data_IF_849707652758
#
_entry.id   IF_849707652758
#
_cell.length_a   1.000
_cell.length_b   1.000
_cell.length_c   1.000
_cell.angle_alpha   90.00
_cell.angle_beta   90.00
_cell.angle_gamma   90.00
#
_symmetry.space_group_name_H-M   'P 1'
#
loop_
_entity.id
_entity.type
_entity.pdbx_description
1 polymer ?
#
# COMPACT_ATOMS: atom_id res chain seq x y z
N UNK A 1 -6.44 14.36 -26.28
CA UNK A 1 -6.24 13.67 -25.12
C UNK A 1 -7.25 12.65 -24.86
N UNK A 2 -6.99 11.26 -24.03
CA UNK A 2 -7.44 10.29 -23.85
C UNK A 2 -8.84 9.93 -23.07
N UNK A 3 -8.97 11.18 -21.99
CA UNK A 3 -9.94 11.35 -21.76
C UNK A 3 -9.62 12.05 -19.97
N UNK A 4 -10.85 12.00 -19.03
CA UNK A 4 -10.78 13.01 -17.90
C UNK A 4 -11.04 11.94 -16.98
N UNK A 5 -9.77 11.66 -16.30
CA UNK A 5 -10.40 10.80 -14.90
C UNK A 5 -9.79 11.65 -13.64
N UNK A 6 -11.14 11.38 -12.77
CA UNK A 6 -11.39 12.39 -11.30
C UNK A 6 -10.80 11.30 -10.17
N UNK A 7 -9.97 11.55 -9.70
CA UNK A 7 -9.59 10.96 -8.41
C UNK A 7 -10.17 11.83 -7.19
N UNK A 8 -10.72 10.49 -6.28
CA UNK A 8 -11.81 11.52 -4.90
C UNK A 8 -10.69 10.02 -3.94
N UNK A 9 -10.57 10.82 -2.96
CA UNK A 9 -9.60 10.61 -1.93
C UNK A 9 -10.23 11.81 -0.19
N UNK A 10 -10.51 10.85 0.55
CA UNK A 10 -10.19 11.41 1.73
C UNK A 10 -9.14 11.31 2.79
N UNK A 11 -8.20 10.23 2.16
CA UNK A 11 -7.16 10.08 2.93
C UNK A 11 -5.73 10.49 2.14
N UNK A 12 -5.72 11.49 2.47
CA UNK A 12 -4.57 12.28 1.48
C UNK A 12 -3.21 12.64 2.15
N UNK A 13 -2.76 11.24 2.04
CA UNK A 13 -1.69 10.63 3.42
C UNK A 13 -0.69 9.27 3.31
N UNK A 14 0.73 9.59 3.60
CA UNK A 14 1.38 8.19 3.66
C UNK A 14 1.05 7.61 2.35
N UNK A 15 0.79 6.38 2.38
CA UNK A 15 1.10 5.51 1.13
C UNK A 15 0.00 5.80 0.28
N UNK A 16 -0.86 6.31 0.47
CA UNK A 16 -2.21 6.54 -0.36
C UNK A 16 -2.14 7.96 -1.08
N UNK A 17 -1.21 8.76 -0.65
CA UNK A 17 -0.44 9.62 -1.18
C UNK A 17 0.38 9.59 -1.95
N UNK A 18 1.64 8.53 -1.62
CA UNK A 18 2.53 8.12 -2.86
C UNK A 18 1.93 7.36 -3.71
N UNK A 19 1.06 6.59 -3.86
CA UNK A 19 0.31 6.14 -4.73
C UNK A 19 -0.32 6.63 -5.83
N UNK A 20 -1.16 7.99 -4.81
CA UNK A 20 -1.89 8.60 -6.22
C UNK A 20 -0.79 9.68 -6.75
N UNK A 21 0.43 9.94 -6.13
CA UNK A 21 0.87 11.04 -6.82
C UNK A 21 1.93 10.06 -7.97
N UNK A 22 2.07 9.31 -8.21
CA UNK A 22 2.67 8.36 -9.21
C UNK A 22 1.82 7.97 -10.14
N UNK A 23 0.57 7.57 -10.18
CA UNK A 23 -0.50 7.31 -11.42
C UNK A 23 -0.81 8.56 -11.24
N UNK A 24 -0.95 9.61 -11.08
CA UNK A 24 -1.75 10.82 -11.76
C UNK A 24 -0.20 11.07 -12.19
N UNK A 25 0.58 11.58 -12.16
CA UNK A 25 1.55 11.95 -12.98
C UNK A 25 2.20 11.30 -14.48
N UNK A 26 1.77 9.56 -14.23
CA UNK A 26 1.99 8.82 -15.21
C UNK A 26 0.66 8.96 -16.30
N UNK A 27 0.17 9.15 -15.41
CA UNK A 27 -1.81 9.60 -16.28
C UNK A 27 -1.67 10.91 -16.95
N UNK A 28 -0.93 11.82 -16.64
CA UNK A 28 -1.00 13.00 -17.22
C UNK A 28 0.21 12.12 -18.55
N UNK A 29 1.72 12.06 -17.71
CA UNK A 29 2.60 11.90 -19.57
C UNK A 29 2.16 10.56 -20.31
N UNK A 30 0.67 9.89 -20.02
CA UNK A 30 0.26 9.23 -20.92
C UNK A 30 -1.00 9.66 -21.80
N UNK A 31 -1.41 11.24 -21.27
CA UNK A 31 -2.40 12.10 -22.35
C UNK A 31 -3.45 11.73 -21.74
N UNK A 32 -3.98 11.81 -20.09
CA UNK A 32 -5.46 12.09 -19.92
C UNK A 32 -5.31 13.39 -18.95
N UNK A 33 -6.48 13.88 -19.35
CA UNK A 33 -6.85 15.06 -18.45
C UNK A 33 -6.72 14.24 -16.83
N UNK A 34 -6.22 14.81 -15.79
CA UNK A 34 -6.63 14.35 -14.29
C UNK A 34 -6.48 15.26 -13.29
N UNK A 35 -7.63 14.92 -12.40
CA UNK A 35 -7.68 15.93 -11.39
C UNK A 35 -8.13 14.95 -10.19
N UNK A 36 -7.63 15.89 -9.12
CA UNK A 36 -7.76 15.21 -7.69
C UNK A 36 -8.58 16.27 -6.60
N UNK A 37 -9.56 15.27 -6.13
CA UNK A 37 -10.51 15.72 -5.62
C UNK A 37 -10.00 15.49 -4.07
N UNK A 38 -9.60 16.05 -2.81
CA UNK A 38 -9.09 15.48 -1.96
C UNK A 38 -9.65 16.10 -0.52
N UNK A 39 -9.24 15.68 0.53
CA UNK A 39 -9.62 16.41 1.27
C UNK A 39 -8.32 16.24 2.50
N UNK A 40 -7.44 17.73 3.06
CA UNK A 40 -6.49 17.89 3.58
C UNK A 40 -6.80 16.70 4.71
N UNK A 41 -5.54 16.53 5.36
CA UNK A 41 -5.48 15.68 6.82
C UNK A 41 -4.41 16.37 7.41
N UNK A 42 -3.81 16.25 8.39
CA UNK A 42 -2.81 16.94 9.73
C UNK A 42 -1.22 15.83 9.33
N UNK A 43 -1.63 14.90 8.06
CA UNK A 43 -0.66 13.98 7.76
C UNK A 43 -0.38 14.25 6.29
N UNK A 44 -0.78 15.15 6.02
CA UNK A 44 -1.08 16.02 4.22
C UNK A 44 0.37 16.70 4.16
N UNK A 45 1.14 16.70 3.48
CA UNK A 45 2.75 17.70 3.59
C UNK A 45 2.26 18.94 2.98
N UNK A 46 2.77 19.63 3.51
CA UNK A 46 2.29 21.44 3.39
C UNK A 46 2.83 22.03 1.57
N UNK A 47 3.93 20.35 1.01
CA UNK A 47 4.63 21.03 -0.14
C UNK A 47 3.73 20.53 -0.84
N UNK A 48 2.39 19.53 -0.39
CA UNK A 48 1.84 18.45 -1.34
C UNK A 48 1.64 18.87 -3.15
N UNK A 49 1.46 19.77 -3.37
CA UNK A 49 1.16 20.44 -4.86
C UNK A 49 2.43 19.99 -5.84
N UNK A 50 3.89 20.39 -5.05
CA UNK A 50 4.94 19.81 -6.10
C UNK A 50 5.28 18.34 -5.90
N UNK A 51 4.94 17.49 -5.34
CA UNK A 51 4.82 16.38 -5.38
C UNK A 51 4.02 15.72 -6.97
N UNK A 52 2.86 16.39 -7.15
CA UNK A 52 2.07 16.30 -8.50
C UNK A 52 2.71 17.12 -9.48
N UNK A 53 2.61 16.45 -11.04
CA UNK A 53 2.82 17.42 -12.28
C UNK A 53 1.99 18.58 -12.20
N UNK A 54 1.90 19.27 -12.73
CA UNK A 54 1.48 20.91 -12.90
C UNK A 54 0.40 21.07 -13.48
N UNK A 55 0.27 20.18 -14.57
CA UNK A 55 -1.07 19.83 -15.14
C UNK A 55 -1.96 19.02 -14.31
N UNK A 56 -1.83 17.90 -13.50
CA UNK A 56 -2.67 17.80 -12.38
C UNK A 56 -3.23 18.61 -11.74
N UNK A 57 -5.11 18.86 -11.59
CA UNK A 57 -5.63 19.73 -11.05
C UNK A 57 -5.72 19.36 -9.58
N UNK A 58 -5.48 19.85 -8.62
CA UNK A 58 -5.93 19.68 -7.41
C UNK A 58 -6.85 20.68 -6.74
N UNK A 59 -8.09 19.87 -5.90
CA UNK A 59 -9.08 20.70 -5.74
C UNK A 59 -9.80 19.74 -3.84
N UNK A 60 -9.50 20.86 -3.12
CA UNK A 60 -9.77 20.68 -2.00
C UNK A 60 -11.56 20.22 -1.90
N UNK A 61 -12.32 19.08 -0.91
CA UNK A 61 -13.32 18.87 -0.71
C UNK A 61 -13.37 18.64 0.73
N UNK A 62 -14.00 19.01 1.74
CA UNK A 62 -14.19 18.68 2.95
C UNK A 62 -14.72 17.61 3.10
N UNK A 63 -14.19 16.28 3.60
CA UNK A 63 -14.49 15.03 3.68
C UNK A 63 -13.91 14.65 5.33
N UNK A 64 -14.68 14.04 6.21
CA UNK A 64 -14.14 14.18 7.26
C UNK A 64 -13.98 12.23 7.52
N UNK A 65 -12.75 11.98 8.24
CA UNK A 65 -12.34 10.46 8.30
C UNK A 65 -13.67 9.94 9.40
N UNK A 66 -14.11 10.94 10.02
CA UNK A 66 -15.43 9.68 11.10
C UNK A 66 -16.35 9.71 10.66
N UNK A 67 -17.06 8.63 10.82
CA UNK A 67 -18.88 8.85 10.37
C UNK A 67 -19.34 9.98 10.59
N UNK A 68 -19.75 10.89 9.92
CA UNK A 68 -20.84 12.44 10.60
C UNK A 68 -21.72 12.02 9.84
N UNK A 69 -23.32 11.63 9.52
CA UNK A 69 -24.19 11.98 8.87
C UNK A 69 -24.27 13.30 7.64
N UNK A 70 -24.63 14.19 8.98
CA UNK A 70 -24.76 15.65 8.33
C UNK A 70 -23.37 16.18 7.05
N UNK A 71 -22.23 15.71 7.75
CA UNK A 71 -21.08 16.79 6.74
C UNK A 71 -20.84 15.19 5.64
N UNK A 72 -20.95 14.43 5.80
CA UNK A 72 -21.26 13.12 4.77
C UNK A 72 -22.25 13.57 3.83
N UNK A 73 -23.31 14.01 4.19
CA UNK A 73 -24.15 14.15 3.55
C UNK A 73 -23.62 15.83 2.22
N UNK A 74 -22.91 16.62 2.77
CA UNK A 74 -22.64 17.96 2.40
C UNK A 74 -21.10 17.62 1.77
N UNK A 75 -20.89 16.44 1.93
CA UNK A 75 -19.63 15.68 1.18
C UNK A 75 -20.05 15.61 -0.19
N UNK A 76 -21.28 14.52 -0.08
CA UNK A 76 -21.78 13.85 -1.30
C UNK A 76 -22.52 15.07 -1.95
N UNK A 77 -23.08 16.33 -1.55
CA UNK A 77 -23.65 17.23 -2.63
C UNK A 77 -22.26 18.03 -2.72
N UNK A 78 -21.27 18.27 -2.52
CA UNK A 78 -20.31 19.14 -2.80
C UNK A 78 -19.21 18.30 -4.46
N UNK A 79 -19.04 16.66 -3.48
CA UNK A 79 -18.93 15.50 -4.87
C UNK A 79 -19.82 15.34 -6.11
N UNK A 80 -20.83 15.79 -6.09
CA UNK A 80 -21.68 15.57 -6.96
C UNK A 80 -21.72 16.88 -7.75
N UNK A 81 -21.97 18.11 -6.87
CA UNK A 81 -21.26 19.45 -8.43
C UNK A 81 -20.14 19.47 -8.72
N UNK A 82 -19.18 18.90 -7.74
CA UNK A 82 -17.80 19.32 -8.64
C UNK A 82 -17.60 17.89 -9.93
N UNK A 83 -18.14 16.83 -9.83
CA UNK A 83 -17.91 15.77 -10.94
C UNK A 83 -19.08 16.17 -11.79
N UNK A 84 -20.29 17.16 -11.51
CA UNK A 84 -21.32 17.66 -12.96
C UNK A 84 -20.38 18.54 -13.59
N UNK A 85 -19.13 19.11 -12.64
CA UNK A 85 -18.81 20.53 -13.50
C UNK A 85 -17.52 19.73 -14.18
N UNK A 86 -16.45 18.92 -13.87
CA UNK A 86 -15.93 18.04 -14.51
C UNK A 86 -16.20 17.11 -15.78
N UNK A 87 -17.03 16.66 -15.66
CA UNK A 87 -17.51 15.85 -16.64
C UNK A 87 -16.69 14.82 -16.51
N UNK A 88 -16.00 14.05 -15.96
CA UNK A 88 -14.96 13.16 -16.21
C UNK A 88 -15.51 11.96 -17.28
N UNK A 89 -14.58 11.00 -17.68
CA UNK A 89 -15.03 9.77 -18.38
C UNK A 89 -14.88 8.67 -17.28
N UNK A 90 -14.09 8.77 -16.10
CA UNK A 90 -13.36 7.86 -15.33
C UNK A 90 -13.42 8.31 -13.88
N UNK A 91 -14.07 8.05 -13.11
CA UNK A 91 -14.01 8.62 -11.09
C UNK A 91 -13.18 7.39 -10.78
N UNK A 92 -11.98 7.50 -9.99
CA UNK A 92 -11.50 6.58 -9.32
C UNK A 92 -11.55 6.89 -7.88
N UNK A 93 -12.52 6.22 -6.98
CA UNK A 93 -12.17 6.26 -5.79
C UNK A 93 -11.55 5.33 -4.61
N UNK A 94 -10.93 6.04 -3.90
CA UNK A 94 -9.75 5.60 -2.90
C UNK A 94 -10.00 5.96 -1.44
N UNK A 95 -10.16 4.98 -1.10
CA UNK A 95 -10.22 4.20 0.66
C UNK A 95 -11.65 4.47 0.64
N UNK A 96 -11.96 3.60 1.93
CA UNK A 96 -13.95 3.25 2.00
C UNK A 96 -14.55 4.59 1.98
N UNK A 97 -14.47 5.52 2.41
CA UNK A 97 -15.05 6.76 3.05
C UNK A 97 -15.36 7.32 1.26
N UNK A 98 -14.23 7.71 0.52
CA UNK A 98 -14.43 8.34 -0.99
C UNK A 98 -15.32 7.01 -1.74
N UNK A 99 -15.19 6.00 -1.25
CA UNK A 99 -15.98 4.85 -1.85
C UNK A 99 -17.28 4.75 -1.80
N UNK A 100 -18.26 4.90 -0.36
CA UNK A 100 -18.64 4.71 -0.69
C UNK A 100 -19.58 6.60 -1.07
N UNK A 101 -18.88 7.31 -0.27
CA UNK A 101 -19.47 8.88 -0.76
C UNK A 101 -19.39 9.35 -2.39
N UNK A 102 -18.38 8.71 -3.04
CA UNK A 102 -18.17 8.83 -4.68
C UNK A 102 -19.18 7.88 -5.32
N UNK A 103 -19.40 6.92 -5.15
CA UNK A 103 -20.37 6.33 -5.58
C UNK A 103 -21.60 6.56 -5.44
N UNK A 104 -22.25 7.40 -4.41
CA UNK A 104 -23.57 8.56 -4.07
C UNK A 104 -23.52 9.58 -5.22
N UNK A 105 -22.11 10.43 -5.08
CA UNK A 105 -22.27 11.61 -5.98
C UNK A 105 -22.12 11.28 -7.40
N UNK A 106 -21.02 9.85 -8.05
CA UNK A 106 -21.61 9.46 -9.53
C UNK A 106 -22.57 9.45 -9.63
N UNK A 107 -23.66 8.56 -9.38
CA UNK A 107 -25.26 8.16 -9.41
C UNK A 107 -26.02 9.86 -9.66
N UNK A 108 -25.28 10.56 -8.71
CA UNK A 108 -26.19 11.79 -8.78
C UNK A 108 -25.61 12.73 -9.81
N UNK A 109 -24.52 12.98 -10.40
CA UNK A 109 -24.02 13.94 -10.83
C UNK A 109 -22.81 13.68 -12.08
N UNK A 110 -22.75 12.61 -12.79
CA UNK A 110 -21.76 11.95 -13.48
C UNK A 110 -22.31 10.45 -14.16
N UNK A 111 -23.42 10.07 -14.03
CA UNK A 111 -24.17 8.61 -14.27
C UNK A 111 -23.33 8.15 -15.75
N UNK A 112 -22.36 8.57 -16.64
CA UNK A 112 -21.94 8.63 -17.80
C UNK A 112 -21.00 8.20 -17.33
N UNK A 113 -20.22 8.46 -16.62
CA UNK A 113 -18.59 7.88 -16.29
C UNK A 113 -18.47 7.03 -15.38
N UNK A 114 -17.35 5.89 -15.50
CA UNK A 114 -17.39 4.75 -14.98
C UNK A 114 -16.56 4.97 -13.89
N UNK A 115 -17.24 3.95 -12.48
CA UNK A 115 -16.58 4.37 -11.35
C UNK A 115 -15.75 3.11 -11.06
N UNK A 116 -14.42 3.62 -10.67
CA UNK A 116 -13.36 2.78 -9.79
C UNK A 116 -13.46 2.74 -8.59
N UNK A 117 -13.23 1.78 -7.94
CA UNK A 117 -12.41 1.93 -6.73
C UNK A 117 -11.73 1.11 -5.89
N UNK A 118 -10.67 1.77 -4.97
CA UNK A 118 -9.93 1.13 -5.19
C UNK A 118 -9.53 1.12 -3.17
N UNK A 119 -9.98 0.07 -2.36
CA UNK A 119 -10.16 0.42 -0.77
C UNK A 119 -8.34 0.57 -0.04
N UNK A 120 -7.44 0.79 -0.58
CA UNK A 120 -5.77 0.83 -0.17
C UNK A 120 -5.67 0.03 1.10
N UNK A 121 -7.05 -1.12 1.77
CA UNK A 121 -6.81 -1.32 3.43
C UNK A 121 -8.17 -1.16 3.62
N UNK A 122 -9.08 -2.77 3.57
CA UNK A 122 -10.42 -3.34 3.94
C UNK A 122 -10.40 -2.17 5.44
N UNK A 123 -11.59 -1.24 5.86
CA UNK A 123 -12.07 -0.75 7.03
C UNK A 123 -12.56 -1.56 8.18
N UNK A 124 -12.97 -2.47 7.56
CA UNK A 124 -13.89 -3.77 8.34
C UNK A 124 -12.62 -4.94 8.96
N UNK A 125 -11.19 -4.37 8.08
CA UNK A 125 -10.70 -5.38 9.09
C UNK A 125 -9.55 -4.71 10.14
N UNK A 126 -10.04 -3.68 10.50
CA UNK A 126 -9.26 -2.57 11.43
C UNK A 126 -9.65 -3.12 12.83
N UNK A 127 -8.56 -3.64 13.45
CA UNK A 127 -8.19 -4.06 14.84
C UNK A 127 -8.60 -2.82 15.97
N UNK A 128 -8.41 -2.09 15.67
CA UNK A 128 -8.98 -0.55 16.41
C UNK A 128 -10.14 -0.44 16.99
N UNK A 129 -11.23 -0.93 16.53
CA UNK A 129 -12.57 -0.49 16.44
C UNK A 129 -13.29 -1.68 17.07
N UNK A 130 -14.83 -1.66 17.82
CA UNK A 130 -14.81 -2.88 18.23
C UNK A 130 -15.85 -3.48 17.08
N UNK A 131 -16.10 -4.56 17.14
CA UNK A 131 -16.83 -5.72 16.20
C UNK A 131 -18.20 -4.96 15.47
N UNK A 132 -18.79 -4.47 16.22
CA UNK A 132 -20.00 -3.90 15.74
C UNK A 132 -19.68 -2.76 15.03
N UNK A 133 -18.71 -2.10 14.85
CA UNK A 133 -18.30 -1.14 14.12
C UNK A 133 -17.32 -1.44 12.56
N UNK A 134 -16.83 -3.00 12.98
CA UNK A 134 -16.28 -3.33 11.57
C UNK A 134 -17.36 -3.95 11.10
N UNK A 135 -18.53 -4.70 11.69
CA UNK A 135 -19.91 -4.82 10.86
C UNK A 135 -20.57 -3.97 10.27
N UNK A 136 -20.49 -3.14 11.02
CA UNK A 136 -20.94 -1.73 10.35
C UNK A 136 -20.43 -1.16 8.70
N UNK A 137 -19.22 -0.87 8.64
CA UNK A 137 -18.05 -0.65 7.55
C UNK A 137 -18.48 -2.15 6.70
N UNK A 138 -18.31 -3.37 7.37
CA UNK A 138 -18.84 -4.32 5.99
C UNK A 138 -19.92 -4.00 5.37
N UNK A 139 -21.57 -3.67 6.20
CA UNK A 139 -22.43 -3.35 5.47
C UNK A 139 -22.61 -2.26 4.47
N UNK A 140 -21.46 -1.05 4.81
CA UNK A 140 -21.19 -0.37 4.43
C UNK A 140 -21.08 -0.47 2.77
N UNK A 141 -19.68 -1.82 2.53
CA UNK A 141 -18.74 -1.42 1.55
C UNK A 141 -19.58 -2.42 0.64
N UNK A 142 -21.04 -3.62 1.25
CA UNK A 142 -22.06 -3.84 0.65
C UNK A 142 -22.71 -3.18 -0.06
N UNK A 143 -23.57 -2.20 0.79
CA UNK A 143 -24.25 -1.43 -0.31
C UNK A 143 -23.64 -0.77 -1.12
N UNK A 144 -22.52 -0.16 -1.23
CA UNK A 144 -21.84 0.78 -2.12
C UNK A 144 -21.52 0.34 -3.09
N UNK A 145 -21.01 -1.48 -2.92
CA UNK A 145 -21.20 -2.34 -4.31
C UNK A 145 -22.41 -2.62 -5.06
N UNK A 146 -23.64 -2.12 -4.23
CA UNK A 146 -25.02 -1.98 -4.79
C UNK A 146 -24.68 -1.34 -5.76
N UNK A 147 -23.89 -0.16 -5.52
CA UNK A 147 -24.44 1.11 -6.66
C UNK A 147 -23.58 1.20 -8.17
N UNK A 148 -22.70 -0.36 -8.14
CA UNK A 148 -22.29 -0.61 -9.11
C UNK A 148 -20.66 -0.18 -9.21
N UNK A 149 -19.97 -0.15 -10.35
CA UNK A 149 -18.17 0.56 -10.46
C UNK A 149 -17.85 -1.35 -10.38
N UNK A 150 -16.33 -0.71 -10.86
CA UNK A 150 -15.41 -1.98 -10.36
C UNK A 150 -14.68 -2.18 -9.28
N UNK A 151 -14.28 -3.05 -8.51
CA UNK A 151 -13.79 -2.63 -7.09
C UNK A 151 -12.16 -3.18 -7.51
N UNK A 152 -10.94 -2.67 -7.54
CA UNK A 152 -9.79 -3.01 -7.73
C UNK A 152 -8.94 -3.27 -6.13
N UNK A 153 -9.02 -4.51 -5.93
CA UNK A 153 -8.05 -4.74 -4.70
C UNK A 153 -6.25 -4.49 -5.19
N UNK A 154 -5.42 -4.45 -4.04
CA UNK A 154 -4.61 -4.23 -4.39
C UNK A 154 -3.59 -5.27 -3.82
N UNK A 155 -4.18 -6.57 -3.30
CA UNK A 155 -3.22 -7.50 -2.80
C UNK A 155 -4.66 -8.39 -3.28
N UNK A 156 -3.66 -9.93 -3.19
CA UNK A 156 -4.74 -10.88 -3.39
C UNK A 156 -5.39 -11.60 -2.13
N UNK A 157 -5.19 -11.17 -1.09
CA UNK A 157 -5.53 -11.49 0.41
C UNK A 157 -6.98 -10.23 0.78
N UNK A 158 -6.87 -8.77 -0.04
CA UNK A 158 -7.74 -8.12 0.28
C UNK A 158 -8.71 -8.48 -1.33
N UNK A 159 -8.33 -8.86 -2.14
CA UNK A 159 -9.27 -9.51 -3.10
C UNK A 159 -10.14 -10.88 -2.45
N UNK A 160 -9.72 -11.58 -2.37
CA UNK A 160 -10.28 -12.57 -1.67
C UNK A 160 -11.12 -12.27 -0.34
N UNK A 161 -10.95 -11.43 0.32
CA UNK A 161 -12.28 -10.88 1.83
C UNK A 161 -13.06 -9.96 1.03
N UNK A 162 -12.73 -8.84 -0.44
CA UNK A 162 -13.90 -8.59 -1.15
C UNK A 162 -14.72 -9.36 -1.60
N UNK A 163 -13.87 -10.77 -2.36
CA UNK A 163 -15.23 -11.62 -2.60
C UNK A 163 -15.52 -12.62 -1.88
N UNK A 164 -15.09 -13.04 -0.62
CA UNK A 164 -16.38 -13.84 0.44
C UNK A 164 -16.77 -12.94 1.46
N UNK A 165 -16.27 -11.79 2.18
CA UNK A 165 -17.54 -10.70 2.78
C UNK A 165 -18.07 -9.99 2.61
N UNK A 166 -17.51 -9.11 1.40
CA UNK A 166 -18.18 -8.28 1.01
C UNK A 166 -19.36 -8.78 -0.86
N UNK A 167 -18.85 -10.23 -1.06
CA UNK A 167 -19.53 -10.67 -2.41
C UNK A 167 -19.70 -9.16 -3.28
N UNK A 168 -18.64 -8.93 -3.53
CA UNK A 168 -18.41 -7.99 -4.69
C UNK A 168 -19.10 -8.69 -6.73
N UNK A 169 -19.49 -7.64 -6.92
CA UNK A 169 -19.65 -8.04 -8.43
C UNK A 169 -18.93 -8.19 -9.80
N UNK A 170 -17.71 -7.10 -9.41
CA UNK A 170 -16.93 -7.29 -9.96
C UNK A 170 -16.28 -6.20 -9.22
N UNK A 171 -14.98 -7.49 -9.46
CA UNK A 171 -14.03 -7.24 -9.11
C UNK A 171 -12.22 -7.65 -9.62
N UNK A 172 -11.17 -6.41 -9.64
CA UNK A 172 -9.82 -6.99 -10.22
C UNK A 172 -9.00 -6.53 -9.27
N UNK A 173 -7.63 -7.50 -9.64
CA UNK A 173 -6.46 -7.28 -8.88
C UNK A 173 -5.46 -6.28 -9.45
N UNK A 174 -5.45 -5.21 -8.79
CA UNK A 174 -3.92 -4.52 -9.33
C UNK A 174 -2.81 -4.03 -7.75
N UNK A 175 -1.97 -5.17 -8.19
CA UNK A 175 -0.73 -4.94 -7.00
C UNK A 175 -0.43 -3.76 -7.42
N UNK A 176 0.04 -2.91 -5.93
CA UNK A 176 0.84 -1.90 -5.67
C UNK A 176 2.30 -2.38 -7.21
N UNK A 177 2.86 -1.24 -7.27
CA UNK A 177 4.03 -0.94 -8.02
C UNK A 177 5.00 -0.31 -7.05
N UNK A 178 6.19 0.22 -7.51
CA UNK A 178 6.88 0.85 -7.41
C UNK A 178 8.34 0.75 -8.46
N UNK A 179 9.18 2.46 -8.39
CA UNK A 179 9.93 2.63 -9.58
C UNK A 179 11.28 1.73 -8.83
N UNK A 180 11.33 0.22 -9.88
CA UNK A 180 11.98 -0.54 -9.23
C UNK A 180 13.74 0.23 -9.24
N UNK A 181 14.14 1.22 -10.67
CA UNK A 181 15.14 1.19 -10.64
C UNK A 181 15.81 2.49 -9.63
N UNK A 182 14.38 3.12 -9.12
CA UNK A 182 14.74 4.10 -8.29
C UNK A 182 14.80 3.90 -6.48
N UNK A 183 14.30 2.78 -6.26
CA UNK A 183 14.70 2.13 -5.37
C UNK A 183 16.71 1.36 -5.01
N UNK A 184 17.21 2.30 -3.91
CA UNK A 184 18.38 2.18 -3.76
C UNK A 184 18.56 0.93 -3.37
N UNK A 185 19.51 0.00 -3.47
CA UNK A 185 20.22 -1.40 -3.53
C UNK A 185 21.05 -1.09 -1.91
N UNK A 186 20.39 -2.40 -1.62
CA UNK A 186 20.96 -2.38 0.14
C UNK A 186 22.44 -2.05 0.04
N UNK A 187 23.21 -1.36 0.65
CA UNK A 187 24.41 -0.89 0.71
C UNK A 187 25.11 -2.34 1.42
N UNK A 188 25.79 -3.03 0.68
CA UNK A 188 27.08 -3.57 1.52
C UNK A 188 27.80 -3.40 2.42
N UNK A 189 28.37 -3.00 3.71
CA UNK A 189 29.37 -3.08 4.58
C UNK A 189 30.37 -3.83 4.68
N UNK A 190 31.46 -2.99 5.31
CA UNK A 190 32.50 -4.16 6.05
C UNK A 190 32.52 -4.16 7.36
N UNK A 191 31.93 -3.46 7.69
CA UNK A 191 31.38 -3.86 9.63
C UNK A 191 30.60 -5.10 9.85
N UNK A 192 31.45 -5.48 10.60
CA UNK A 192 30.12 -6.61 11.14
C UNK A 192 28.52 -6.69 12.13
N UNK A 193 28.37 -5.17 11.18
CA UNK A 193 27.37 -4.84 12.28
C UNK A 193 26.14 -4.94 11.74
N UNK A 194 24.81 -5.49 11.73
CA UNK A 194 23.62 -6.04 11.59
C UNK A 194 22.84 -4.85 12.03
N UNK A 195 22.08 -3.54 10.71
CA UNK A 195 20.81 -3.08 11.37
C UNK A 195 19.80 -3.77 10.55
N UNK A 196 18.82 -3.76 11.78
CA UNK A 196 17.48 -3.63 11.86
C UNK A 196 16.80 -2.65 11.53
N UNK A 197 15.76 -2.89 10.83
CA UNK A 197 15.35 -0.80 10.43
C UNK A 197 13.61 -1.73 10.27
N UNK A 198 12.53 -0.58 11.03
CA UNK A 198 11.54 -0.44 10.14
C UNK A 198 11.27 0.89 9.83
N UNK A 199 10.44 0.92 8.93
CA UNK A 199 10.00 2.16 8.24
C UNK A 199 8.10 2.47 8.47
N UNK A 200 8.06 3.53 8.96
CA UNK A 200 6.91 4.43 9.21
C UNK A 200 6.38 5.12 9.98
N UNK A 201 5.03 5.92 10.22
CA UNK A 201 4.72 6.33 11.33
C UNK A 201 4.48 6.04 12.68
N UNK A 202 4.35 6.61 13.62
CA UNK A 202 4.05 6.02 14.49
C UNK A 202 2.19 5.86 14.18
N UNK A 203 1.41 4.85 14.60
CA UNK A 203 0.47 4.58 14.94
C UNK A 203 -0.24 2.90 14.95
N UNK A 204 -1.16 2.98 15.72
CA UNK A 204 -1.66 1.68 16.26
C UNK A 204 -1.94 0.56 15.05
N UNK A 205 -1.82 0.76 13.78
CA UNK A 205 -2.17 0.09 12.37
C UNK A 205 -0.36 -0.30 12.33
N UNK A 206 0.58 0.39 12.62
CA UNK A 206 1.96 0.22 12.58
C UNK A 206 2.58 -0.86 13.50
N UNK A 207 1.77 -1.14 14.58
CA UNK A 207 2.31 -1.76 15.84
C UNK A 207 3.98 -1.31 15.81
N UNK A 208 4.22 -0.55 16.63
CA UNK A 208 5.96 -0.05 16.39
C UNK A 208 6.36 -0.66 18.06
N UNK A 209 5.18 -0.92 18.94
CA UNK A 209 5.23 -1.11 20.04
C UNK A 209 6.19 -3.04 19.52
N UNK A 210 5.87 -3.28 18.70
CA UNK A 210 6.48 -4.83 18.87
C UNK A 210 7.81 -4.74 17.97
N UNK A 211 8.22 -3.60 17.30
CA UNK A 211 9.26 -3.79 17.17
C UNK A 211 10.18 -3.15 17.78
N UNK A 212 9.96 -2.38 19.06
CA UNK A 212 10.65 -1.86 19.53
C UNK A 212 10.43 -3.09 21.03
N UNK A 213 9.94 -3.96 21.37
CA UNK A 213 10.25 -5.23 21.92
C UNK A 213 10.66 -5.65 21.43
N UNK A 214 11.23 -6.05 20.28
CA UNK A 214 11.76 -7.09 19.42
C UNK A 214 13.64 -6.57 19.68
N UNK A 215 13.72 -5.27 19.24
CA UNK A 215 14.97 -4.57 19.82
C UNK A 215 15.16 -4.72 21.10
N UNK A 216 14.98 -4.17 22.18
CA UNK A 216 14.94 -4.79 23.60
C UNK A 216 15.41 -6.04 23.87
N UNK A 217 14.58 -6.88 23.15
CA UNK A 217 14.50 -8.95 23.37
C UNK A 217 16.23 -9.05 22.50
N UNK A 218 16.72 -8.60 21.48
CA UNK A 218 17.40 -8.86 20.75
C UNK A 218 18.80 -7.91 20.82
N UNK A 219 18.49 -6.21 21.85
CA UNK A 219 19.80 -5.60 21.89
C UNK A 219 21.09 -6.61 22.24
N UNK A 220 21.81 -6.46 21.37
CA UNK A 220 23.60 -7.01 21.94
C UNK A 220 24.74 -6.05 21.42
N UNK A 221 25.51 -6.74 21.55
CA UNK A 221 27.06 -5.85 20.50
C UNK A 221 26.95 -5.92 19.26
N UNK A 222 27.41 -4.65 17.93
CA UNK A 222 27.12 -5.24 16.70
C UNK A 222 25.50 -5.26 16.30
N UNK A 223 24.45 -4.95 16.85
CA UNK A 223 23.35 -5.26 16.28
C UNK A 223 22.69 -3.60 16.71
N UNK A 224 22.17 -3.09 15.59
CA UNK A 224 21.35 -1.51 15.62
C UNK A 224 20.01 -1.81 15.12
N UNK A 225 18.82 -1.38 16.10
CA UNK A 225 17.71 -0.97 15.37
C UNK A 225 17.38 0.17 15.10
N UNK A 226 16.96 0.34 14.09
CA UNK A 226 16.80 1.82 13.42
C UNK A 226 14.64 1.90 13.26
N UNK A 227 13.80 2.57 13.71
CA UNK A 227 12.82 3.42 13.06
C UNK A 227 12.98 4.31 12.15
N UNK A 228 12.84 4.41 11.16
CA UNK A 228 12.98 5.26 9.91
C UNK A 228 11.25 6.24 9.71
N UNK A 229 11.25 7.26 10.22
CA UNK A 229 10.16 7.53 10.27
C UNK A 229 9.12 8.09 11.50
N UNK A 230 9.87 7.10 12.74
CA UNK A 230 9.08 7.43 14.35
C UNK A 230 10.09 8.46 14.60
N UNK A 231 9.31 8.82 16.02
CA UNK A 231 10.08 9.75 16.96
C UNK A 231 10.39 9.18 18.26
N UNK A 232 11.64 9.64 18.68
CA UNK A 232 11.98 9.01 20.15
C UNK A 232 11.27 8.79 20.92
N UNK A 233 10.28 9.97 21.77
CA UNK A 233 9.49 9.95 22.44
C UNK A 233 8.13 8.49 22.51
N UNK A 234 7.98 8.52 20.99
CA UNK A 234 7.07 7.25 20.89
C UNK A 234 7.69 5.64 21.00
N UNK A 235 8.93 5.83 20.64
CA UNK A 235 9.61 4.73 21.04
C UNK A 235 10.06 4.26 22.49
N UNK A 236 9.84 5.21 22.97
CA UNK A 236 10.67 5.53 24.68
C UNK A 236 11.66 5.56 25.28
N UNK A 237 12.51 6.21 26.30
CA UNK A 237 13.43 6.36 26.95
C UNK A 237 14.46 5.43 26.81
N UNK A 238 14.32 4.36 27.22
CA UNK A 238 15.09 3.45 27.08
C UNK A 238 15.17 2.43 26.11
N UNK A 239 14.55 2.67 25.27
CA UNK A 239 14.12 1.10 23.56
C UNK A 239 15.65 0.99 23.10
N UNK A 240 16.39 -0.01 22.82
CA UNK A 240 17.10 -0.26 22.37
C UNK A 240 16.68 0.19 20.27
N UNK A 241 16.34 1.47 20.32
CA UNK A 241 15.93 1.98 18.81
C UNK A 241 16.41 3.13 18.69
N UNK A 242 17.06 3.19 17.24
CA UNK A 242 17.20 4.89 17.04
C UNK A 242 16.44 5.29 16.04
N UNK A 243 15.49 6.17 16.43
CA UNK A 243 14.50 6.75 15.27
C UNK A 243 14.83 7.91 14.91
N UNK A 244 14.64 8.30 13.83
CA UNK A 244 14.71 9.13 12.80
C UNK A 244 14.06 10.45 12.34
N UNK A 245 13.64 9.88 12.99
CA UNK A 245 11.93 11.49 12.78
C UNK A 245 11.42 11.30 11.83
N UNK A 246 10.52 12.46 11.62
CA UNK A 246 9.94 11.93 10.11
C UNK A 246 11.10 12.58 9.05
N UNK A 247 11.02 11.96 7.94
CA UNK A 247 12.13 12.33 6.79
C UNK A 247 11.60 12.23 5.39
N UNK A 248 11.82 13.16 4.36
CA UNK A 248 11.33 12.93 3.14
C UNK A 248 11.63 11.44 2.30
N UNK A 249 10.71 11.07 1.59
CA UNK A 249 10.56 9.95 0.72
C UNK A 249 12.03 9.19 0.15
N UNK A 250 12.57 10.10 -0.39
CA UNK A 250 13.70 9.61 -0.77
C UNK A 250 14.86 9.73 0.40
N UNK A 251 15.21 10.52 0.93
CA UNK A 251 16.01 10.57 2.79
C UNK A 251 15.63 8.75 3.63
N UNK A 252 14.20 8.55 3.56
CA UNK A 252 14.11 7.40 3.94
C UNK A 252 14.27 6.07 3.11
N UNK A 253 14.48 5.98 1.64
CA UNK A 253 14.58 4.94 1.41
C UNK A 253 16.05 4.79 1.03
N UNK A 254 17.26 6.05 1.14
CA UNK A 254 18.19 5.94 1.62
C UNK A 254 18.56 5.12 2.66
N UNK A 255 17.86 5.64 3.49
CA UNK A 255 18.20 5.21 5.05
C UNK A 255 17.95 3.82 4.59
N UNK A 256 16.71 3.46 4.18
CA UNK A 256 16.11 1.76 4.02
C UNK A 256 17.62 1.50 3.65
N UNK A 257 18.04 1.36 2.68
CA UNK A 257 18.85 0.89 1.74
C UNK A 257 20.60 0.67 2.55
N UNK A 258 20.01 0.85 3.84
CA UNK A 258 21.17 0.97 4.59
C UNK A 258 20.84 -0.28 5.71
N UNK A 259 20.01 -0.86 5.44
CA UNK A 259 19.11 -1.76 6.38
C UNK A 259 19.94 -3.13 5.80
N UNK A 260 20.30 -4.44 6.97
CA UNK A 260 20.30 -5.57 6.77
C UNK A 260 19.00 -6.35 6.64
N UNK A 261 18.21 -6.21 7.83
CA UNK A 261 16.86 -7.08 7.64
C UNK A 261 15.89 -5.77 7.83
N UNK A 262 14.72 -5.93 7.15
CA UNK A 262 13.22 -4.99 7.39
C UNK A 262 12.37 -5.95 8.12
N UNK A 263 11.58 -5.27 9.13
CA UNK A 263 10.52 -5.78 10.29
C UNK A 263 9.30 -4.99 9.67
N UNK A 264 8.21 -5.73 9.49
CA UNK A 264 6.57 -4.65 9.28
C UNK A 264 5.36 -5.33 10.33
N UNK A 265 5.60 -5.30 11.36
CA UNK A 265 4.66 -5.92 12.66
C UNK A 265 3.25 -5.35 12.29
N UNK A 266 2.76 -4.44 11.27
CA UNK A 266 1.47 -4.02 11.61
C UNK A 266 0.57 -5.01 11.23
N UNK A 267 -0.71 -4.31 12.11
CA UNK A 267 -2.17 -5.43 13.03
C UNK A 267 -3.07 -5.31 11.44
N UNK A 268 -2.80 -4.53 10.60
CA UNK A 268 -3.59 -4.67 8.99
C UNK A 268 -2.89 -3.77 7.99
N UNK A 269 -3.22 -4.34 7.03
CA UNK A 269 -2.09 -3.73 5.60
C UNK A 269 -3.22 -3.77 4.29
N UNK A 270 -3.48 -2.94 3.04
CA UNK A 270 -3.52 -3.16 1.97
C UNK A 270 -2.54 -4.01 1.27
N UNK A 271 -1.89 -3.09 1.01
CA UNK A 271 -0.27 -4.15 0.57
C UNK A 271 0.95 -2.76 0.57
N UNK A 272 1.77 -2.97 1.62
CA UNK A 272 2.33 -1.75 1.82
C UNK A 272 3.74 -1.69 1.28
N UNK A 273 4.09 -0.37 0.86
CA UNK A 273 5.05 0.25 -0.09
C UNK A 273 6.26 -0.16 0.12
N UNK A 274 6.46 0.08 1.89
CA UNK A 274 7.65 -0.28 2.39
C UNK A 274 8.28 -1.76 2.37
N UNK A 275 7.30 -2.16 2.37
CA UNK A 275 8.13 -3.80 2.27
C UNK A 275 8.60 -3.99 1.02
N UNK A 276 7.32 -3.46 -0.11
CA UNK A 276 7.78 -4.21 -1.95
C UNK A 276 9.12 -3.40 -1.80
N UNK A 277 9.83 -1.97 -1.69
CA UNK A 277 10.64 -1.18 -1.41
C UNK A 277 11.67 -2.37 -0.88
N UNK A 278 11.72 -2.70 0.31
CA UNK A 278 12.62 -3.33 0.92
C UNK A 278 13.05 -4.78 0.26
N UNK A 279 12.19 -5.47 0.05
CA UNK A 279 12.33 -6.51 -1.17
C UNK A 279 13.05 -6.06 -2.34
N UNK A 280 12.69 -5.18 -3.00
CA UNK A 280 12.88 -4.73 -4.54
C UNK A 280 15.30 -4.23 -3.67
N UNK A 281 14.84 -3.53 -2.77
CA UNK A 281 16.36 -3.13 -2.21
C UNK A 281 17.25 -4.54 -2.33
N UNK A 282 16.44 -5.65 -2.01
CA UNK A 282 17.44 -6.78 -1.55
C UNK A 282 17.61 -7.19 0.00
N UNK A 283 16.44 -6.50 0.81
CA UNK A 283 16.57 -6.28 2.17
C UNK A 283 15.17 -7.55 2.52
N UNK A 284 15.64 -9.20 3.05
CA UNK A 284 14.66 -9.61 3.84
C UNK A 284 14.25 -9.18 4.68
N UNK A 285 12.84 -9.67 4.75
CA UNK A 285 11.80 -8.87 5.51
C UNK A 285 10.94 -9.92 6.43
N UNK A 286 10.79 -9.71 7.57
CA UNK A 286 10.13 -10.03 8.48
C UNK A 286 8.98 -9.34 8.89
N UNK A 287 7.45 -10.40 8.57
CA UNK A 287 6.40 -9.34 8.33
C UNK A 287 5.30 -10.04 9.31
N UNK A 288 4.26 -9.52 9.77
CA UNK A 288 3.26 -9.86 10.59
C UNK A 288 2.10 -10.61 9.07
N UNK A 289 1.87 -11.76 9.77
CA UNK A 289 0.58 -12.45 8.87
C UNK A 289 -0.56 -11.82 9.08
N UNK A 290 -0.72 -10.56 7.95
CA UNK A 290 -1.70 -10.30 7.40
C UNK A 290 -1.65 -9.63 6.11
N UNK A 291 -3.20 -9.65 5.68
CA UNK A 291 -3.30 -9.31 4.04
C UNK A 291 -2.38 -8.16 3.87
N UNK A 292 -1.80 -8.24 2.84
CA UNK A 292 -0.70 -7.30 2.20
C UNK A 292 0.41 -7.66 2.55
N UNK A 293 0.63 -7.94 3.98
CA UNK A 293 2.39 -8.35 4.19
C UNK A 293 2.68 -10.08 3.36
N UNK A 294 1.75 -10.75 3.85
CA UNK A 294 2.08 -12.15 3.40
C UNK A 294 1.49 -12.13 2.01
N UNK A 295 0.84 -11.23 1.08
CA UNK A 295 0.85 -11.21 -0.05
C UNK A 295 2.56 -10.89 -0.97
N UNK A 296 3.28 -10.50 0.11
CA UNK A 296 4.79 -9.55 -0.74
C UNK A 296 5.67 -10.80 -0.57
N UNK A 297 5.88 -11.29 0.98
CA UNK A 297 6.85 -12.03 1.35
C UNK A 297 6.66 -13.18 0.58
N UNK A 298 7.64 -14.03 0.47
CA UNK A 298 7.87 -15.34 0.06
C UNK A 298 8.45 -16.29 1.36
N UNK A 299 7.65 -16.57 2.33
CA UNK A 299 8.15 -17.61 3.72
C UNK A 299 8.98 -18.41 3.37
N UNK A 300 10.55 -17.94 4.25
CA UNK A 300 11.20 -19.12 3.86
C UNK A 300 12.43 -18.89 2.95
N UNK A 301 11.70 -18.01 1.86
CA UNK A 301 12.52 -17.59 0.56
C UNK A 301 12.97 -15.92 0.32
N UNK A 302 12.17 -15.21 0.49
CA UNK A 302 12.73 -14.02 0.54
C UNK A 302 12.46 -13.00 1.91
N UNK A 303 11.98 -13.89 3.30
CA UNK A 303 12.05 -13.07 4.61
C UNK A 303 11.01 -14.48 4.95
N UNK A 304 10.56 -14.12 5.97
CA UNK A 304 9.99 -14.77 7.20
C UNK A 304 8.24 -14.09 7.08
N UNK A 305 7.25 -14.84 7.55
CA UNK A 305 5.92 -14.24 8.21
C UNK A 305 5.63 -15.17 9.48
N UNK A 306 5.23 -14.31 10.53
CA UNK A 306 5.16 -14.71 11.65
C UNK A 306 3.89 -13.86 12.40
N UNK A 307 3.30 -14.73 13.05
CA UNK A 307 2.03 -14.77 13.45
C UNK A 307 1.96 -14.28 15.16
N UNK A 308 3.00 -14.35 15.62
CA UNK A 308 3.30 -13.53 17.00
C UNK A 308 4.45 -12.84 17.26
N UNK A 309 4.96 -12.57 18.17
CA UNK A 309 6.13 -11.39 18.61
C UNK A 309 7.13 -12.38 18.98
N UNK A 310 6.86 -13.07 19.43
CA UNK A 310 7.75 -14.67 20.09
C UNK A 310 8.50 -15.30 18.44
N UNK A 311 7.67 -15.01 17.71
CA UNK A 311 7.95 -15.75 16.05
C UNK A 311 9.06 -14.46 15.59
N UNK A 312 8.50 -13.67 15.46
CA UNK A 312 9.23 -12.36 14.74
C UNK A 312 10.40 -12.31 15.85
N UNK A 313 10.44 -12.00 16.81
CA UNK A 313 11.99 -12.05 17.31
C UNK A 313 12.94 -13.22 17.57
N UNK A 314 12.39 -14.49 17.05
CA UNK A 314 12.63 -15.79 16.38
C UNK A 314 13.61 -15.93 15.54
N UNK A 315 12.72 -15.00 14.34
CA UNK A 315 13.14 -14.92 12.83
C UNK A 315 14.08 -13.66 12.65
N UNK A 316 14.05 -12.79 13.27
CA UNK A 316 15.15 -11.14 13.60
C UNK A 316 16.13 -12.04 13.92
N UNK A 317 16.34 -12.73 15.59
CA UNK A 317 17.44 -13.50 15.51
C UNK A 317 18.30 -14.25 14.93
N UNK A 318 17.46 -14.84 14.19
CA UNK A 318 18.20 -16.34 12.97
C UNK A 318 18.83 -15.58 11.98
N UNK A 319 18.03 -14.63 11.30
CA UNK A 319 18.80 -13.58 10.25
C UNK A 319 20.07 -12.97 10.71
N UNK A 320 20.03 -12.51 12.12
CA UNK A 320 21.03 -11.73 12.94
C UNK A 320 22.15 -12.41 12.69
N UNK A 321 22.13 -13.65 13.20
CA UNK A 321 23.39 -14.96 13.01
C UNK A 321 23.59 -15.23 12.04
N UNK A 322 22.86 -15.35 11.08
CA UNK A 322 22.89 -16.26 9.97
C UNK A 322 23.08 -15.15 8.55
N UNK A 323 24.55 -14.59 8.64
CA UNK A 323 24.56 -13.76 7.33
C UNK A 323 24.18 -15.09 5.97
N UNK A 324 24.45 -15.89 5.70
CA UNK A 324 24.60 -16.38 4.55
C UNK A 324 23.04 -16.68 3.96
N UNK A 325 22.20 -16.97 4.79
CA UNK A 325 20.92 -17.31 4.47
C UNK A 325 20.38 -15.86 4.41
N UNK A 326 20.85 -15.00 5.05
CA UNK A 326 20.38 -13.08 5.22
C UNK A 326 20.57 -12.84 3.50
N UNK A 327 21.91 -13.24 2.84
CA UNK A 327 22.23 -12.11 1.98
C UNK A 327 21.50 -13.17 0.67
N UNK A 328 21.18 -15.04 1.20
CA UNK A 328 20.72 -15.35 0.29
C UNK A 328 19.26 -14.93 -0.16
N UNK A 329 18.37 -14.81 0.94
CA UNK A 329 16.99 -14.35 1.26
C UNK A 329 16.86 -12.72 0.43
N UNK A 330 17.79 -11.96 0.67
CA UNK A 330 18.18 -10.77 -0.07
C UNK A 330 18.01 -10.88 -1.45
N UNK A 331 19.24 -11.88 -2.18
CA UNK A 331 19.20 -12.04 -3.55
C UNK A 331 17.53 -12.18 -4.29
N UNK A 332 16.79 -13.39 -3.36
CA UNK A 332 15.80 -14.03 -3.88
C UNK A 332 14.83 -12.68 -3.89
N UNK A 333 14.59 -11.97 -2.95
CA UNK A 333 13.84 -10.99 -2.68
C UNK A 333 13.60 -9.96 -3.60
N UNK A 334 14.90 -9.20 -4.19
CA UNK A 334 15.22 -8.44 -5.32
C UNK A 334 14.78 -9.19 -6.78
N UNK A 335 15.05 -10.14 -6.87
CA UNK A 335 14.74 -10.91 -8.31
C UNK A 335 13.25 -10.99 -8.11
N UNK A 336 12.68 -11.33 -6.83
CA UNK A 336 10.72 -11.62 -7.44
C UNK A 336 10.66 -10.15 -6.86
N UNK A 337 10.60 -9.41 -6.36
CA UNK A 337 9.78 -8.09 -6.55
C UNK A 337 10.35 -7.17 -7.24
N UNK A 338 11.06 -7.36 -8.24
CA UNK A 338 11.52 -6.23 -9.11
C UNK A 338 10.59 -7.12 -10.59
N UNK A 339 10.52 -8.03 -10.50
CA UNK A 339 10.05 -8.52 -11.62
C UNK A 339 8.56 -8.48 -11.18
N UNK A 340 8.02 -9.11 -9.80
CA UNK A 340 6.37 -8.53 -9.98
C UNK A 340 6.20 -6.97 -9.46
N UNK A 341 6.78 -6.53 -8.63
CA UNK A 341 5.96 -5.18 -8.61
C UNK A 341 6.68 -3.86 -9.28
N UNK A 342 6.98 -4.17 -10.29
CA UNK A 342 7.66 -3.11 -11.44
C UNK A 342 6.08 -1.93 -11.98
N UNK A 343 6.50 -0.50 -11.77
CA UNK A 343 5.49 0.06 -11.25
C UNK A 343 4.53 0.23 -12.95
N UNK A 344 5.57 0.18 -14.14
CA UNK A 344 5.32 0.19 -15.46
C UNK A 344 4.01 -0.87 -16.08
N UNK A 345 4.51 -1.65 -15.64
CA UNK A 345 3.07 -3.01 -15.61
C UNK A 345 1.96 -2.76 -15.19
N UNK A 346 1.99 -2.36 -13.56
CA UNK A 346 0.63 -2.09 -12.82
C UNK A 346 0.18 -0.65 -13.80
N UNK A 347 1.10 0.22 -13.98
CA UNK A 347 0.44 1.20 -14.67
C UNK A 347 -0.51 1.04 -16.27
N UNK A 348 0.14 0.06 -16.95
CA UNK A 348 -0.45 -0.10 -18.22
C UNK A 348 -1.73 -1.54 -17.37
N UNK A 349 -2.00 -1.50 -16.72
CA UNK A 349 -3.40 -2.35 -16.22
C UNK A 349 -4.26 -1.35 -15.76
N UNK A 350 -3.64 -0.22 -15.29
CA UNK A 350 -4.28 0.84 -14.56
C UNK A 350 -4.91 1.40 -16.09
N UNK A 351 -3.96 1.55 -17.11
CA UNK A 351 -4.78 2.28 -18.41
C UNK A 351 -5.78 1.46 -19.56
N UNK A 352 -4.92 0.48 -19.03
CA UNK A 352 -6.24 -0.44 -20.01
C UNK A 352 -7.61 -1.00 -19.29
N UNK A 353 -7.70 -0.51 -18.11
CA UNK A 353 -8.51 0.05 -16.80
C UNK A 353 -9.05 0.88 -17.84
N UNK A 354 -8.72 1.74 -17.87
CA UNK A 354 -9.22 3.23 -18.09
C UNK A 354 -9.98 3.77 -19.43
N UNK A 355 -8.96 2.62 -20.23
CA UNK A 355 -9.39 2.66 -21.86
C UNK A 355 -10.51 1.94 -22.30
N UNK A 356 -10.83 1.35 -21.30
CA UNK A 356 -12.26 -0.38 -21.80
C UNK A 356 -11.62 -0.63 -23.34
N UNK A 357 -10.27 -0.97 -23.87
CA UNK A 357 -9.67 -1.50 -25.42
C UNK A 357 -9.48 -2.62 -24.69
N UNK A 358 -9.64 -3.10 -23.57
CA UNK A 358 -8.72 -4.81 -23.80
C UNK A 358 -10.51 -5.58 -23.90
N UNK A 359 -10.77 -6.89 -24.50
CA UNK A 359 -12.06 -7.36 -24.24
C UNK A 359 -11.62 -8.25 -23.25
N UNK A 360 -12.68 -8.32 -22.66
CA UNK A 360 -12.66 -9.16 -21.36
C UNK A 360 -12.98 -10.64 -21.43
N UNK A 361 -12.18 -11.14 -22.70
CA UNK A 361 -12.45 -12.44 -22.63
C UNK A 361 -11.06 -13.20 -22.82
N UNK A 362 -9.75 -12.50 -22.93
CA UNK A 362 -8.72 -12.93 -22.57
C UNK A 362 -7.91 -13.03 -21.25
N UNK A 363 -8.84 -12.87 -20.26
CA UNK A 363 -8.20 -12.62 -18.98
C UNK A 363 -8.61 -13.41 -17.70
N UNK A 364 -9.23 -14.11 -18.02
CA UNK A 364 -10.65 -14.93 -17.26
C UNK A 364 -9.86 -16.70 -17.39
N UNK A 365 -9.29 -16.93 -18.07
CA UNK A 365 -8.21 -18.45 -17.99
C UNK A 365 -7.35 -18.75 -17.73
N UNK A 366 -6.50 -17.46 -17.74
CA UNK A 366 -4.92 -17.37 -17.18
C UNK A 366 -4.79 -17.26 -15.84
N UNK A 367 -5.85 -17.16 -14.69
CA UNK A 367 -5.50 -16.22 -13.44
C UNK A 367 -5.67 -17.10 -12.45
N UNK A 368 -5.73 -19.05 -12.73
CA UNK A 368 -5.89 -19.73 -11.71
C UNK A 368 -4.33 -20.30 -10.94
N UNK A 369 -3.26 -19.86 -11.65
CA UNK A 369 -1.69 -20.43 -11.26
C UNK A 369 -1.81 -19.05 -10.21
N UNK A 370 -1.66 -19.71 -9.07
CA UNK A 370 -0.67 -18.29 -8.13
C UNK A 370 0.41 -17.75 -8.33
N UNK A 371 0.73 -16.48 -8.78
CA UNK A 371 1.91 -15.71 -9.17
C UNK A 371 3.59 -16.77 -8.83
N UNK A 372 3.17 -17.34 -6.91
CA UNK A 372 4.57 -18.02 -6.54
C UNK A 372 4.48 -20.02 -7.40
N UNK A 373 3.86 -19.87 -7.74
CA UNK A 373 3.77 -21.33 -8.67
C UNK A 373 4.48 -21.34 -9.61
N UNK A 374 4.19 -19.98 -10.44
CA UNK A 374 5.52 -19.90 -11.71
C UNK A 374 6.69 -20.25 -12.01
N UNK A 375 7.69 -20.30 -10.50
CA UNK A 375 8.47 -20.21 -10.89
C UNK A 375 9.50 -21.99 -10.57
N UNK A 376 8.58 -22.65 -9.86
CA UNK A 376 8.60 -23.59 -9.37
C UNK A 376 8.62 -25.18 -10.80
N UNK A 377 8.20 -24.75 -11.96
CA UNK A 377 8.19 -25.46 -13.59
C UNK A 377 9.38 -25.35 -14.32
N UNK A 378 10.00 -23.67 -13.98
CA UNK A 378 11.57 -23.22 -14.73
C UNK A 378 13.30 -24.14 -14.10
N UNK A 379 13.07 -24.44 -12.76
CA UNK A 379 14.31 -24.86 -12.30
C UNK A 379 14.68 -26.37 -12.48
N UNK A 380 14.10 -27.48 -13.04
CA UNK A 380 14.46 -28.56 -13.49
C UNK A 380 15.34 -28.48 -14.71
N UNK A 381 16.31 -28.30 -15.03
CA UNK A 381 17.35 -28.18 -15.97
C UNK A 381 18.92 -27.89 -15.88
N UNK A 382 19.68 -29.07 -15.38
CA UNK A 382 20.79 -29.13 -15.42
C UNK A 382 21.99 -28.61 -14.72
N UNK A 383 22.67 -29.23 -13.82
CA UNK A 383 23.86 -29.37 -13.53
C UNK A 383 24.39 -28.41 -12.05
#
# INVERSE_FOLDING_TARGET
MKGKIVHVTEAFGGGVLSFLVDLCNRSVTAGYDVVVVYSERDETPKNVRELFDPSVRLVNVRMRRAISPLHDFAGVLQLTHRLRVERPDVIHLHSSKAGALGRVAARLGARHARVIYSPHGLSFLRSDVPRWQQRLYLTFERLADSLGGTVVACSLGELDELRRRVRVRNARLIENGVETEQVPKRRVRADRRTIVGMMGRASYQKNHQWFVEVANRLAQAGVEFVWIGGEAAEAGDDAAVRCTGWVPRNDALAAMAGLDLYVQTSRWEGMPLAVIEAQVAGIPAIVTNVIGNRDIVVHGKTGFIASSLDEITEYVGRLIDDRALRETMGVAATRIATARFRVESKFRQWTSLYDDSVSYAAVSESSTANPLDLEILSGSGEI
#
